data_IF_242460738306
#
_entry.id   IF_242460738306
#
_cell.length_a   1.000
_cell.length_b   1.000
_cell.length_c   1.000
_cell.angle_alpha   90.00
_cell.angle_beta   90.00
_cell.angle_gamma   90.00
#
_symmetry.space_group_name_H-M   'P 1'
#
loop_
_entity.id
_entity.type
_entity.pdbx_description
1 polymer ?
#
# COMPACT_ATOMS: atom_id res chain seq x y z
N UNK A 1 6.10 -1.10 -9.86
CA UNK A 1 5.43 -2.26 -10.30
C UNK A 1 4.19 -2.14 -11.39
N UNK A 2 3.48 -1.40 -10.31
CA UNK A 2 1.98 -1.31 -10.79
C UNK A 2 1.45 -0.63 -12.28
N UNK A 3 2.11 0.49 -12.24
CA UNK A 3 2.44 1.13 -13.52
C UNK A 3 3.34 0.87 -14.97
N UNK A 4 3.88 -0.01 -14.54
CA UNK A 4 4.55 -0.71 -15.43
C UNK A 4 3.65 -1.67 -16.28
N UNK A 5 3.54 -2.60 -15.47
CA UNK A 5 2.39 -3.34 -15.61
C UNK A 5 1.36 -2.58 -16.09
N UNK A 6 0.61 -2.06 -15.93
CA UNK A 6 -0.24 -1.36 -16.68
C UNK A 6 -0.28 -0.77 -18.08
N UNK A 7 0.81 0.00 -18.49
CA UNK A 7 1.58 -0.12 -19.28
C UNK A 7 1.50 -0.86 -20.11
N UNK A 8 2.68 -2.28 -19.79
CA UNK A 8 2.53 -3.49 -20.62
C UNK A 8 1.55 -3.86 -21.37
N UNK A 9 0.01 -4.39 -20.30
CA UNK A 9 -0.84 -4.91 -20.46
C UNK A 9 -1.69 -3.71 -21.16
N UNK A 10 -1.70 -2.59 -21.24
CA UNK A 10 -2.08 -1.39 -22.08
C UNK A 10 -1.68 -1.54 -23.42
N UNK A 11 -0.33 -1.87 -23.66
CA UNK A 11 0.11 -2.19 -24.86
C UNK A 11 -0.61 -3.28 -25.73
N UNK A 12 -0.61 -4.51 -24.79
CA UNK A 12 -1.17 -5.78 -25.34
C UNK A 12 -2.01 -5.09 -26.21
N UNK A 13 -3.01 -4.67 -24.88
CA UNK A 13 -4.42 -4.21 -25.61
C UNK A 13 -4.82 -3.58 -26.62
N UNK A 14 -3.71 -2.37 -27.23
CA UNK A 14 -3.75 -1.91 -28.22
C UNK A 14 -3.55 -2.90 -29.61
N UNK A 15 -2.69 -3.67 -29.25
CA UNK A 15 -1.99 -4.86 -30.31
C UNK A 15 -3.59 -6.01 -30.33
N UNK A 16 -4.37 -5.61 -29.97
CA UNK A 16 -5.62 -6.72 -29.44
C UNK A 16 -5.18 -8.37 -29.07
N UNK A 17 -4.19 -7.74 -28.07
CA UNK A 17 -3.56 -9.29 -27.85
C UNK A 17 -4.58 -9.65 -26.03
N UNK A 18 -5.36 -10.60 -26.12
CA UNK A 18 -5.73 -11.02 -24.82
C UNK A 18 -4.69 -11.96 -23.88
N UNK A 19 -3.96 -11.78 -22.51
CA UNK A 19 -3.41 -12.11 -22.25
C UNK A 19 -3.88 -13.69 -21.53
N UNK A 20 -4.64 -13.39 -21.05
CA UNK A 20 -5.57 -14.95 -20.12
C UNK A 20 -4.72 -14.92 -18.96
N UNK A 21 -3.67 -14.61 -18.77
CA UNK A 21 -2.87 -15.15 -17.31
C UNK A 21 -2.10 -13.71 -16.84
N UNK A 22 -2.57 -12.71 -16.55
CA UNK A 22 -1.68 -11.94 -15.52
C UNK A 22 -1.90 -12.25 -14.38
N UNK A 23 -0.83 -12.10 -13.36
CA UNK A 23 -0.91 -12.06 -11.91
C UNK A 23 1.24 -12.05 -11.72
N UNK A 24 0.87 -11.78 -11.00
CA UNK A 24 2.21 -10.99 -9.96
C UNK A 24 3.95 -12.19 -10.73
N UNK A 25 3.57 -13.51 -10.09
CA UNK A 25 4.40 -14.48 -11.02
C UNK A 25 4.67 -14.46 -12.20
N UNK A 26 3.77 -13.23 -13.45
CA UNK A 26 3.83 -13.64 -14.67
C UNK A 26 4.51 -11.74 -14.89
N UNK A 27 5.12 -11.09 -14.22
CA UNK A 27 5.71 -9.59 -13.86
C UNK A 27 6.99 -10.07 -13.70
N UNK A 28 7.59 -9.79 -14.92
CA UNK A 28 9.50 -9.84 -14.41
C UNK A 28 9.99 -8.52 -13.97
N UNK A 29 10.64 -8.50 -12.82
CA UNK A 29 11.35 -7.29 -12.47
C UNK A 29 13.22 -7.52 -13.03
N UNK A 30 13.26 -6.25 -13.33
CA UNK A 30 14.65 -5.99 -12.86
C UNK A 30 15.43 -5.28 -12.00
N UNK A 31 16.55 -5.35 -12.19
CA UNK A 31 17.78 -4.13 -11.61
C UNK A 31 17.29 -2.59 -11.38
N UNK A 32 16.62 -2.06 -12.21
CA UNK A 32 16.33 -0.68 -12.80
C UNK A 32 14.99 -0.34 -12.00
N UNK A 33 14.33 -1.18 -11.69
CA UNK A 33 12.57 -1.09 -11.36
C UNK A 33 11.97 -1.15 -12.32
N UNK A 34 11.86 -1.72 -13.17
CA UNK A 34 11.16 -1.86 -14.37
C UNK A 34 10.27 -3.09 -14.60
N UNK A 35 9.02 -3.49 -15.09
CA UNK A 35 8.35 -4.63 -14.91
C UNK A 35 8.05 -4.98 -16.65
N UNK A 36 8.18 -6.29 -16.77
CA UNK A 36 7.82 -6.73 -17.74
C UNK A 36 6.55 -8.07 -17.97
N UNK A 37 5.72 -8.17 -18.81
CA UNK A 37 4.57 -9.04 -18.44
C UNK A 37 5.66 -9.93 -19.60
N UNK A 38 4.98 -11.67 -19.02
CA UNK A 38 5.71 -12.66 -19.55
C UNK A 38 4.51 -13.97 -19.53
N UNK A 39 5.15 -14.95 -19.85
CA UNK A 39 4.10 -16.36 -19.99
C UNK A 39 3.21 -15.67 -21.10
N UNK A 40 3.29 -15.70 -22.68
CA UNK A 40 2.58 -15.43 -23.67
C UNK A 40 1.83 -17.03 -23.95
N UNK A 41 1.76 -17.87 -23.41
CA UNK A 41 1.31 -19.31 -23.79
C UNK A 41 0.12 -19.96 -23.56
N UNK A 42 -0.89 -18.34 -22.66
CA UNK A 42 -2.40 -18.77 -22.84
C UNK A 42 -2.99 -17.59 -24.05
N UNK A 43 -2.26 -16.38 -23.89
CA UNK A 43 -2.64 -15.66 -25.02
C UNK A 43 -3.21 -15.63 -26.13
N UNK A 44 -4.26 -15.11 -26.76
CA UNK A 44 -4.64 -15.30 -28.04
C UNK A 44 -4.79 -13.39 -28.75
N UNK A 45 -4.72 -13.57 -30.06
CA UNK A 45 -5.29 -12.23 -30.57
C UNK A 45 -6.50 -12.59 -31.02
N UNK A 46 -6.55 -11.18 -31.06
CA UNK A 46 -8.51 -11.06 -31.38
C UNK A 46 -8.87 -9.91 -29.73
N UNK A 47 -10.14 -10.05 -30.32
CA UNK A 47 -11.33 -9.18 -29.48
C UNK A 47 -11.91 -10.17 -28.61
N UNK A 48 -11.99 -11.29 -28.68
CA UNK A 48 -13.00 -12.54 -28.03
C UNK A 48 -12.18 -13.66 -28.21
N UNK A 49 -12.03 -14.25 -27.21
CA UNK A 49 -11.71 -15.95 -27.55
C UNK A 49 -12.40 -16.74 -26.31
N UNK A 50 -13.19 -17.51 -27.25
CA UNK A 50 -14.06 -18.65 -26.52
C UNK A 50 -13.41 -19.88 -26.30
N UNK A 51 -13.29 -20.24 -25.19
CA UNK A 51 -12.48 -21.40 -25.02
C UNK A 51 -13.40 -22.89 -25.09
N UNK A 52 -13.42 -23.70 -25.96
CA UNK A 52 -14.13 -24.61 -26.16
C UNK A 52 -13.65 -25.99 -25.96
N UNK A 53 -12.00 -26.40 -25.79
CA UNK A 53 -11.87 -27.03 -24.99
C UNK A 53 -11.11 -27.05 -23.48
N UNK A 54 -11.16 -27.98 -22.43
CA UNK A 54 -10.74 -28.18 -21.62
C UNK A 54 -9.04 -27.40 -21.34
N UNK A 55 -8.87 -26.51 -20.70
CA UNK A 55 -7.16 -26.26 -20.31
C UNK A 55 -7.36 -25.69 -19.16
N UNK A 56 -5.91 -25.63 -18.86
CA UNK A 56 -5.55 -25.21 -17.78
C UNK A 56 -5.30 -23.46 -17.61
N UNK A 57 -5.78 -22.75 -16.54
CA UNK A 57 -6.49 -21.45 -16.69
C UNK A 57 -6.57 -21.21 -15.30
N UNK A 58 -5.53 -19.85 -14.86
CA UNK A 58 -5.60 -19.54 -13.57
C UNK A 58 -7.03 -18.86 -12.71
N UNK A 59 -7.11 -19.90 -12.37
CA UNK A 59 -8.98 -19.57 -11.63
C UNK A 59 -8.92 -18.95 -10.69
N UNK A 60 -8.33 -18.49 -9.92
CA UNK A 60 -7.82 -17.12 -9.02
C UNK A 60 -7.66 -16.19 -9.53
N UNK A 61 -7.25 -15.71 -10.55
CA UNK A 61 -7.50 -13.96 -11.24
C UNK A 61 -8.78 -14.07 -12.33
N UNK A 62 -9.26 -15.53 -12.81
CA UNK A 62 -10.17 -15.31 -13.76
C UNK A 62 -11.84 -14.63 -13.04
N UNK A 63 -12.17 -13.56 -14.31
CA UNK A 63 -13.14 -12.62 -14.08
C UNK A 63 -14.17 -13.35 -14.37
N UNK A 64 -15.39 -13.30 -13.62
CA UNK A 64 -16.68 -13.86 -14.11
C UNK A 64 -17.08 -15.16 -14.93
N UNK A 65 -17.11 -13.84 -16.21
CA UNK A 65 -17.59 -14.11 -17.62
C UNK A 65 -16.50 -15.75 -17.56
N UNK A 66 -15.46 -15.89 -17.85
CA UNK A 66 -14.47 -16.83 -17.84
C UNK A 66 -15.01 -18.15 -17.64
N UNK A 67 -15.93 -17.91 -16.27
CA UNK A 67 -16.31 -19.03 -15.83
C UNK A 67 -17.40 -19.46 -16.32
N UNK A 68 -18.55 -18.57 -16.57
CA UNK A 68 -20.00 -18.88 -16.99
C UNK A 68 -19.58 -19.54 -18.47
N UNK A 69 -19.00 -18.52 -18.84
CA UNK A 69 -19.36 -18.39 -20.74
C UNK A 69 -17.94 -18.99 -21.43
N UNK A 70 -17.33 -18.99 -20.70
CA UNK A 70 -15.50 -19.54 -21.04
C UNK A 70 -14.96 -18.31 -22.02
N UNK A 71 -15.49 -17.59 -22.09
CA UNK A 71 -15.14 -16.16 -22.96
C UNK A 71 -14.31 -15.35 -22.08
N UNK A 72 -13.15 -15.11 -22.87
CA UNK A 72 -12.11 -14.19 -22.44
C UNK A 72 -12.09 -13.13 -23.23
N UNK A 73 -11.67 -12.11 -22.94
CA UNK A 73 -11.87 -10.85 -23.76
C UNK A 73 -10.53 -9.80 -22.86
N UNK A 74 -10.30 -8.49 -23.49
CA UNK A 74 -9.24 -7.73 -22.87
C UNK A 74 -10.05 -7.04 -21.48
N UNK A 75 -11.03 -7.04 -21.27
CA UNK A 75 -11.73 -6.78 -20.05
C UNK A 75 -11.73 -7.67 -18.47
N UNK A 76 -11.70 -8.76 -19.95
CA UNK A 76 -11.16 -10.33 -18.27
C UNK A 76 -9.89 -9.74 -17.96
N UNK A 77 -8.92 -9.77 -18.84
CA UNK A 77 -7.62 -8.82 -18.40
C UNK A 77 -7.24 -7.74 -17.40
N UNK A 78 -8.19 -7.18 -17.52
CA UNK A 78 -8.68 -6.28 -16.53
C UNK A 78 -8.62 -7.05 -15.17
N UNK A 79 -9.80 -7.66 -15.08
CA UNK A 79 -10.42 -7.90 -13.81
C UNK A 79 -9.18 -8.86 -13.18
N UNK A 80 -8.20 -9.44 -14.22
CA UNK A 80 -6.79 -9.85 -13.34
C UNK A 80 -6.03 -9.49 -12.96
N UNK A 81 -6.24 -7.99 -13.77
CA UNK A 81 -5.10 -7.00 -13.19
C UNK A 81 -5.53 -6.21 -11.74
N UNK A 82 -7.09 -6.09 -11.84
CA UNK A 82 -7.22 -5.71 -10.62
C UNK A 82 -6.59 -7.29 -9.26
N UNK A 83 -6.58 -8.45 -9.70
CA UNK A 83 -6.17 -9.08 -8.93
C UNK A 83 -4.56 -9.01 -8.61
N UNK A 84 -3.79 -8.85 -9.59
CA UNK A 84 -2.11 -8.58 -9.48
C UNK A 84 -2.42 -7.12 -8.79
N UNK A 85 -2.82 -6.32 -8.99
CA UNK A 85 -2.84 -5.02 -7.90
C UNK A 85 -3.36 -5.48 -6.47
N UNK A 86 -4.28 -6.48 -6.30
CA UNK A 86 -4.16 -6.88 -4.90
C UNK A 86 -2.73 -8.37 -4.47
N UNK A 87 -2.60 -8.89 -5.37
CA UNK A 87 -0.98 -9.34 -5.19
C UNK A 87 -0.12 -8.57 -4.71
N UNK A 88 0.41 -7.14 -5.65
CA UNK A 88 1.20 -6.17 -5.46
C UNK A 88 0.96 -5.61 -3.92
N UNK A 89 0.12 -5.22 -3.51
CA UNK A 89 -0.08 -4.49 -2.45
C UNK A 89 -0.34 -5.87 -0.80
N UNK A 90 -0.61 -6.83 -0.93
CA UNK A 90 -0.44 -7.88 -0.46
C UNK A 90 0.55 -8.81 -0.04
N UNK A 91 1.92 -8.32 -0.70
CA UNK A 91 3.10 -8.42 -0.23
C UNK A 91 3.15 -10.44 -0.96
N UNK A 92 2.59 -10.23 -2.02
CA UNK A 92 2.71 -11.57 -3.23
C UNK A 92 1.54 -12.74 -2.24
N UNK A 93 0.53 -12.19 -1.09
CA UNK A 93 -0.02 -13.25 -0.72
C UNK A 93 -1.01 -14.18 -1.86
N UNK A 94 -1.65 -15.08 -1.23
CA UNK A 94 -2.21 -16.06 -2.10
C UNK A 94 -3.78 -15.81 -2.26
N UNK A 95 -4.28 -15.29 -3.52
CA UNK A 95 -5.20 -14.65 -3.75
C UNK A 95 -6.51 -16.09 -3.24
N UNK A 96 -7.35 -15.55 -2.64
CA UNK A 96 -8.39 -16.74 -1.52
C UNK A 96 -7.74 -17.84 -1.46
N UNK A 97 -6.67 -17.40 -0.18
CA UNK A 97 -6.02 -18.65 0.35
C UNK A 97 -6.81 -19.35 1.40
N UNK A 98 -6.88 -20.81 1.38
CA UNK A 98 -7.32 -21.53 1.57
C UNK A 98 -8.58 -22.15 1.18
N UNK A 99 -9.35 -21.78 0.28
CA UNK A 99 -10.39 -21.82 -0.52
C UNK A 99 -10.48 -22.67 -1.65
N UNK A 100 -10.94 -24.01 -1.59
CA UNK A 100 -10.86 -24.38 -2.48
C UNK A 100 -11.28 -23.86 -4.21
N UNK A 101 -10.77 -24.59 -5.03
CA UNK A 101 -11.74 -24.11 -6.54
C UNK A 101 -13.31 -23.66 -6.51
N UNK A 102 -13.85 -25.00 -6.48
CA UNK A 102 -15.33 -24.83 -7.05
C UNK A 102 -16.00 -23.65 -5.69
N UNK A 103 -15.75 -23.77 -4.54
CA UNK A 103 -16.16 -22.56 -3.67
C UNK A 103 -15.38 -21.37 -3.73
N UNK A 104 -14.48 -21.04 -4.50
CA UNK A 104 -13.87 -19.58 -5.03
C UNK A 104 -14.44 -19.29 -5.93
N UNK A 105 -14.95 -20.23 -7.04
CA UNK A 105 -15.80 -20.09 -8.07
C UNK A 105 -17.31 -19.34 -7.72
N UNK A 106 -17.76 -20.15 -7.04
CA UNK A 106 -19.39 -19.47 -6.36
C UNK A 106 -19.28 -18.23 -5.70
N UNK A 107 -18.12 -18.18 -4.56
CA UNK A 107 -17.57 -16.70 -4.12
C UNK A 107 -17.55 -15.35 -5.16
N UNK A 108 -16.99 -15.51 -6.30
CA UNK A 108 -16.56 -14.83 -7.26
C UNK A 108 -17.43 -14.81 -8.37
N UNK A 109 -18.82 -15.25 -8.46
CA UNK A 109 -20.07 -15.19 -8.90
C UNK A 109 -20.94 -14.53 -8.10
N UNK A 110 -20.36 -14.86 -7.04
CA UNK A 110 -22.04 -14.20 -6.43
C UNK A 110 -21.37 -12.43 -5.61
N UNK A 111 -20.63 -11.84 -6.17
CA UNK A 111 -20.02 -11.24 -5.77
C UNK A 111 -18.31 -10.43 -4.99
N UNK A 112 -18.39 -11.89 -4.40
CA UNK A 112 -17.47 -11.58 -3.56
C UNK A 112 -16.01 -11.22 -4.09
N UNK A 113 -15.31 -10.30 -3.33
CA UNK A 113 -14.03 -9.56 -3.90
C UNK A 113 -12.73 -9.95 -2.72
N UNK A 114 -11.92 -9.59 -2.89
CA UNK A 114 -10.46 -9.67 -2.34
C UNK A 114 -10.02 -8.45 -1.53
N UNK A 115 -10.30 -8.53 -0.52
CA UNK A 115 -9.74 -6.93 0.87
C UNK A 115 -8.85 -7.11 0.52
N UNK A 116 -8.21 -5.87 0.44
CA UNK A 116 -6.83 -4.96 0.10
C UNK A 116 -6.60 -4.19 2.03
N UNK A 117 -5.21 -4.67 2.05
CA UNK A 117 -4.93 -4.43 3.04
C UNK A 117 -4.66 -3.22 3.37
N UNK A 118 -5.15 -2.55 5.11
CA UNK A 118 -5.12 -1.64 5.12
C UNK A 118 -3.66 -0.60 4.60
N UNK A 119 -2.54 -0.80 4.85
CA UNK A 119 -1.86 -0.28 4.07
C UNK A 119 -2.09 0.46 2.84
N UNK A 120 -3.22 -0.15 1.58
CA UNK A 120 -2.79 0.35 0.34
C UNK A 120 -3.67 1.57 0.54
N UNK A 121 -2.95 2.08 -0.80
CA UNK A 121 -3.91 3.04 -1.18
C UNK A 121 -5.33 3.66 -0.89
N UNK A 122 -5.75 4.36 -0.33
CA UNK A 122 -7.54 3.96 -0.61
C UNK A 122 -8.01 4.35 -2.26
N UNK A 123 -6.90 5.29 -2.68
CA UNK A 123 -7.41 5.44 -4.47
C UNK A 123 -6.98 4.33 -4.96
N UNK A 124 -6.24 3.06 -4.65
CA UNK A 124 -5.72 2.15 -5.57
C UNK A 124 -7.33 1.11 -5.05
N UNK A 125 -7.61 0.72 -3.67
CA UNK A 125 -8.24 0.00 -3.70
C UNK A 125 -9.90 0.36 -3.83
N UNK A 126 -10.33 2.04 -4.32
CA UNK A 126 -11.60 2.30 -4.87
C UNK A 126 -11.50 2.00 -6.49
N UNK A 127 -10.24 2.06 -7.17
CA UNK A 127 -10.15 2.43 -8.54
C UNK A 127 -10.44 0.86 -8.86
N UNK A 128 -9.66 -0.29 -7.96
CA UNK A 128 -9.91 -1.64 -8.23
C UNK A 128 -11.88 -2.25 -8.19
N UNK A 129 -12.13 -1.53 -6.75
CA UNK A 129 -13.12 -1.96 -6.44
C UNK A 129 -14.24 -1.76 -7.26
N UNK A 130 -14.17 -0.51 -7.66
CA UNK A 130 -15.48 0.59 -8.08
C UNK A 130 -15.21 -0.22 -10.29
N UNK A 131 -14.34 -0.06 -10.78
CA UNK A 131 -13.73 -0.03 -12.10
C UNK A 131 -13.16 -1.12 -12.88
N UNK A 132 -12.33 -2.53 -11.76
CA UNK A 132 -11.73 -3.32 -12.65
C UNK A 132 -12.56 -4.57 -11.86
N UNK A 133 -13.31 -4.78 -10.79
CA UNK A 133 -13.85 -6.13 -10.24
C UNK A 133 -15.74 -6.11 -10.80
N UNK A 134 -15.90 -4.52 -11.23
CA UNK A 134 -17.01 -4.95 -12.06
C UNK A 134 -17.76 -6.02 -12.38
N UNK A 135 -19.09 -6.98 -11.91
CA UNK A 135 -18.95 -7.79 -12.26
C UNK A 135 -19.46 -8.21 -14.04
N UNK A 136 -19.74 -7.26 -14.48
CA UNK A 136 -19.65 -6.27 -15.93
C UNK A 136 -18.88 -6.61 -16.29
N UNK A 137 -18.74 -7.33 -17.59
CA UNK A 137 -17.30 -6.76 -18.55
C UNK A 137 -16.80 -5.37 -18.89
N UNK A 138 -18.05 -4.53 -19.50
CA UNK A 138 -18.70 -3.43 -19.97
C UNK A 138 -18.13 -1.79 -19.19
N UNK A 139 -18.63 -2.52 -17.71
CA UNK A 139 -18.71 -1.58 -17.11
C UNK A 139 -17.02 -1.76 -16.36
N UNK A 140 -16.52 -2.34 -16.78
CA UNK A 140 -14.56 -2.04 -16.48
C UNK A 140 -14.29 -1.16 -17.46
N UNK A 141 -12.96 -0.42 -16.51
CA UNK A 141 -12.28 0.51 -17.11
C UNK A 141 -11.51 -0.01 -18.41
N UNK A 142 -11.05 0.35 -19.12
CA UNK A 142 -10.01 0.02 -20.13
C UNK A 142 -8.59 0.36 -19.44
N UNK A 143 -7.83 -0.29 -20.10
CA UNK A 143 -5.94 -0.13 -19.35
C UNK A 143 -5.78 1.55 -19.76
N UNK A 144 -5.89 2.28 -20.72
CA UNK A 144 -5.56 3.55 -20.38
C UNK A 144 -5.78 4.59 -19.80
N UNK A 145 -7.08 4.10 -19.10
CA UNK A 145 -8.13 5.25 -18.06
C UNK A 145 -7.14 4.49 -16.64
N UNK A 146 -6.82 3.00 -16.57
CA UNK A 146 -6.30 2.31 -15.50
C UNK A 146 -4.92 2.75 -15.36
N UNK A 147 -4.46 3.56 -16.95
CA UNK A 147 -2.72 4.12 -16.83
C UNK A 147 -2.84 5.44 -16.04
N UNK A 148 -4.05 6.07 -16.91
CA UNK A 148 -3.89 7.69 -16.11
C UNK A 148 -4.38 7.27 -14.90
N UNK A 149 -4.96 7.25 -13.65
CA UNK A 149 -5.20 6.23 -13.13
C UNK A 149 -4.41 6.27 -11.56
N UNK A 150 -3.69 5.47 -12.23
CA UNK A 150 -2.13 5.09 -11.72
C UNK A 150 -1.33 5.91 -11.57
N UNK A 151 -1.15 6.71 -12.67
CA UNK A 151 -0.19 8.31 -12.53
C UNK A 151 -0.89 9.03 -11.69
N UNK A 152 -1.97 9.53 -11.83
CA UNK A 152 -2.40 10.40 -10.43
C UNK A 152 -2.32 9.95 -9.10
N UNK A 153 -2.35 8.33 -9.02
CA UNK A 153 -1.98 7.97 -8.06
C UNK A 153 -0.36 8.11 -7.63
N UNK A 154 -0.02 7.84 -8.22
CA UNK A 154 2.10 7.98 -8.03
C UNK A 154 1.77 9.53 -7.27
N UNK A 155 1.84 10.37 -8.32
CA UNK A 155 1.74 11.90 -8.01
C UNK A 155 1.28 12.04 -6.74
N UNK A 156 -0.14 12.04 -6.44
CA UNK A 156 -0.52 12.27 -4.62
C UNK A 156 0.39 11.74 -4.09
N UNK A 157 0.37 10.55 -4.05
CA UNK A 157 1.53 9.71 -3.26
C UNK A 157 3.06 10.41 -2.83
N UNK A 158 3.66 11.05 -4.03
CA UNK A 158 4.72 11.90 -4.28
C UNK A 158 4.98 12.91 -3.11
N UNK A 159 3.76 14.01 -3.31
CA UNK A 159 3.26 15.17 -2.83
C UNK A 159 3.07 14.37 -1.60
N UNK A 160 2.56 13.39 -0.99
CA UNK A 160 2.23 13.33 0.41
C UNK A 160 3.17 12.69 1.15
N UNK A 161 4.09 12.34 0.39
CA UNK A 161 5.79 12.35 1.54
C UNK A 161 6.49 13.71 1.54
N UNK A 162 6.68 14.13 0.60
CA UNK A 162 7.11 15.23 0.55
C UNK A 162 6.47 16.24 1.78
N UNK A 163 5.63 16.33 1.59
CA UNK A 163 4.67 17.10 2.54
C UNK A 163 4.91 16.50 4.29
N UNK A 164 4.81 14.98 4.45
CA UNK A 164 5.45 14.53 5.83
C UNK A 164 6.84 14.89 6.26
N UNK A 165 7.50 14.62 5.09
CA UNK A 165 9.53 15.04 5.36
C UNK A 165 9.31 16.40 5.34
N UNK A 166 9.25 17.27 5.25
CA UNK A 166 8.62 18.95 5.63
C UNK A 166 8.18 19.06 6.97
N UNK A 167 7.18 18.64 7.54
CA UNK A 167 6.72 18.75 8.65
C UNK A 167 7.11 17.71 9.63
N UNK A 168 8.24 16.56 9.33
CA UNK A 168 8.72 16.41 10.56
C UNK A 168 10.47 17.01 10.29
N UNK A 169 10.99 17.83 9.58
CA UNK A 169 11.98 18.54 9.72
C UNK A 169 11.60 19.92 10.02
N UNK A 170 10.63 20.10 10.21
CA UNK A 170 9.90 21.41 11.46
C UNK A 170 9.83 21.02 12.43
N UNK A 171 9.28 20.04 12.83
CA UNK A 171 9.48 19.46 14.44
C UNK A 171 10.27 19.24 14.91
N UNK A 172 11.13 18.67 14.09
CA UNK A 172 12.63 18.52 14.72
C UNK A 172 13.48 19.76 14.61
N UNK A 173 13.53 20.78 13.88
CA UNK A 173 14.04 21.98 14.57
C UNK A 173 13.15 22.89 15.76
N UNK A 174 11.63 22.33 16.00
CA UNK A 174 10.50 22.93 16.70
C UNK A 174 11.35 22.87 17.93
N UNK A 175 11.90 21.49 17.92
CA UNK A 175 12.11 20.19 19.36
C UNK A 175 13.96 20.78 19.67
N UNK A 176 14.54 21.00 18.96
CA UNK A 176 15.82 21.82 18.93
C UNK A 176 15.57 23.11 19.77
N UNK A 177 15.28 24.23 18.97
CA UNK A 177 14.73 25.31 19.56
C UNK A 177 14.34 25.14 21.31
N UNK A 178 13.66 24.40 21.55
CA UNK A 178 13.28 23.73 22.27
C UNK A 178 14.06 23.86 23.56
N UNK A 179 14.77 22.70 23.15
CA UNK A 179 15.97 22.17 24.31
C UNK A 179 17.12 23.38 24.31
N UNK A 180 17.33 23.98 23.31
CA UNK A 180 18.62 25.53 22.92
C UNK A 180 17.37 26.47 24.20
N UNK A 181 16.30 27.08 23.95
CA UNK A 181 16.01 27.33 24.97
C UNK A 181 15.94 26.86 26.60
N UNK A 182 15.51 25.46 26.81
CA UNK A 182 15.79 24.72 27.77
C UNK A 182 17.42 24.96 28.72
N UNK A 183 18.22 25.07 28.15
CA UNK A 183 19.57 24.89 27.98
C UNK A 183 19.85 26.35 28.32
N UNK A 184 19.40 27.31 27.70
CA UNK A 184 19.64 29.14 28.34
C UNK A 184 19.06 29.17 29.65
N UNK A 185 17.80 29.00 30.12
CA UNK A 185 16.96 29.42 30.98
C UNK A 185 17.66 28.36 32.46
N UNK A 186 18.36 27.19 31.96
CA UNK A 186 19.25 26.35 33.04
C UNK A 186 20.70 26.84 33.20
N UNK A 187 21.12 27.98 32.47
CA UNK A 187 22.48 28.72 32.93
C UNK A 187 22.03 29.90 33.44
N UNK A 188 20.79 30.41 33.56
CA UNK A 188 20.49 31.61 34.28
C UNK A 188 20.45 31.70 35.98
N UNK A 189 19.58 30.19 36.08
CA UNK A 189 19.63 30.05 37.49
C UNK A 189 21.15 29.08 37.95
N UNK A 190 21.94 29.10 37.30
CA UNK A 190 22.89 28.24 37.68
C UNK A 190 24.03 29.78 38.33
N UNK A 191 23.98 30.88 37.48
CA UNK A 191 24.46 32.33 38.47
C UNK A 191 23.85 33.08 39.36
N UNK A 192 22.67 32.85 39.30
CA UNK A 192 21.84 33.07 40.72
C UNK A 192 22.20 32.65 41.97
N UNK A 193 22.79 31.22 41.86
CA UNK A 193 22.53 30.27 42.94
C UNK A 193 24.37 30.65 43.78
N UNK A 194 25.24 31.17 42.77
CA UNK A 194 26.73 31.46 42.92
C UNK A 194 26.90 32.58 44.31
N UNK A 195 26.04 33.62 44.29
CA UNK A 195 25.95 34.93 45.08
C UNK A 195 25.25 34.04 46.69
N UNK A 196 24.65 33.17 46.91
CA UNK A 196 24.27 32.90 47.98
C UNK A 196 24.80 32.09 49.06
N UNK A 197 25.67 31.55 48.53
CA UNK A 197 26.19 30.54 49.16
C UNK A 197 27.74 31.11 49.99
N UNK A 198 27.58 32.38 50.19
CA UNK A 198 28.57 33.38 51.06
C UNK A 198 28.44 33.83 52.07
N UNK A 199 27.05 33.09 52.46
CA UNK A 199 26.44 34.09 54.51
C UNK A 199 26.05 32.76 54.80
N UNK A 200 26.83 31.54 55.18
CA UNK A 200 26.54 30.80 56.21
C UNK A 200 27.55 30.58 56.33
N UNK A 201 28.28 31.14 57.51
CA UNK A 201 29.32 30.97 58.63
C UNK A 201 29.39 32.07 59.52
N UNK A 202 28.61 32.20 60.50
CA UNK A 202 29.19 32.49 62.04
C UNK A 202 27.74 32.19 63.23
N UNK A 203 28.43 31.96 63.74
CA UNK A 203 27.62 31.20 65.23
C UNK A 203 26.73 30.75 65.47
N UNK A 204 27.17 29.51 66.25
CA UNK A 204 27.21 29.22 67.90
C UNK A 204 25.56 29.66 68.13
N UNK A 205 25.23 28.45 69.12
CA UNK A 205 26.21 27.24 70.20
C UNK A 205 24.88 27.07 71.34
N UNK A 206 24.94 25.86 71.80
CA UNK A 206 24.39 25.15 72.85
C UNK A 206 22.68 25.35 72.73
N UNK A 207 22.56 24.25 73.12
CA UNK A 207 22.32 22.89 74.14
C UNK A 207 20.72 22.19 74.33
N UNK A 208 21.67 21.03 74.80
CA UNK A 208 20.35 20.23 76.25
C UNK A 208 19.01 19.92 75.34
N UNK A 209 18.64 18.52 75.76
CA UNK A 209 17.82 18.27 76.93
C UNK A 209 16.47 17.63 75.82
N UNK A 210 16.64 16.03 76.53
CA UNK A 210 15.66 15.11 77.23
C UNK A 210 14.15 15.45 76.38
N UNK A 211 13.57 14.20 76.06
CA UNK A 211 13.22 12.70 76.36
C UNK A 211 11.86 12.17 76.37
N UNK A 212 11.43 11.17 75.87
CA UNK A 212 10.34 10.43 76.59
C UNK A 212 9.28 11.00 75.55
N UNK A 213 8.19 10.24 75.38
CA UNK A 213 8.20 8.76 75.22
C UNK A 213 6.44 8.49 74.84
N UNK A 214 6.12 7.48 74.59
CA UNK A 214 4.69 7.08 75.02
C UNK A 214 3.67 7.11 73.70
N UNK A 215 2.54 6.25 73.43
CA UNK A 215 2.40 4.77 73.75
C UNK A 215 1.34 4.62 72.63
#
# INVERSE_FOLDING_TARGET
MASSAAWGLEYLHSRSCIHRDIAARNCLYDKKKNVKISDFGLSREGEEYKMTQTQRVPMKSMAPECFTNFTFTRSSDVFSFGVLLWEIFSDAAEPFEGIKTAEMKNLILNGVRLEFPAATPPQITEMVTQHLWSSRPEDRYRMDQIVEGLKLIVEMEAERKDKKEIQREDTVKGSDIKIKKKKTKSRSRASQNRANMKKCQIGNAEGKGNSLNQS
#
